data_IF_513273230245
#
_entry.id   IF_513273230245
#
_cell.length_a   1.000
_cell.length_b   1.000
_cell.length_c   1.000
_cell.angle_alpha   90.00
_cell.angle_beta   90.00
_cell.angle_gamma   90.00
#
_symmetry.space_group_name_H-M   'P 1'
#
loop_
_entity.id
_entity.type
_entity.pdbx_description
1 polymer ?
#
# COMPACT_ATOMS: atom_id res chain seq x y z
N UNK A 1 -39.12 57.94 39.35
CA UNK A 1 -37.62 58.59 38.48
C UNK A 1 -37.77 57.03 38.21
N UNK A 2 -37.53 57.06 36.86
CA UNK A 2 -36.29 57.21 35.50
C UNK A 2 -35.19 57.00 36.16
N UNK A 3 -34.57 55.80 35.95
CA UNK A 3 -33.71 55.54 34.02
C UNK A 3 -33.07 53.88 34.47
N UNK A 4 -33.36 53.47 33.00
CA UNK A 4 -32.35 51.97 32.57
C UNK A 4 -31.18 52.95 32.14
N UNK A 5 -30.19 51.99 31.22
CA UNK A 5 -30.29 50.45 31.48
C UNK A 5 -28.52 49.81 31.16
N UNK A 6 -28.54 48.60 30.66
CA UNK A 6 -26.41 48.23 30.51
C UNK A 6 -25.74 47.58 31.58
N UNK A 7 -25.25 46.19 30.72
CA UNK A 7 -24.01 45.58 30.62
C UNK A 7 -24.00 44.79 32.52
N UNK A 8 -24.16 43.20 32.60
CA UNK A 8 -22.90 42.60 32.00
C UNK A 8 -23.44 41.42 33.56
N UNK A 9 -23.53 40.25 32.32
CA UNK A 9 -22.92 39.22 32.78
C UNK A 9 -23.79 37.88 31.59
N UNK A 10 -22.30 37.48 30.87
CA UNK A 10 -22.11 36.87 30.16
C UNK A 10 -22.36 35.17 30.76
N UNK A 11 -22.91 34.57 30.48
CA UNK A 11 -22.57 32.89 30.62
C UNK A 11 -21.19 32.29 31.76
N UNK A 12 -22.12 31.00 32.18
CA UNK A 12 -21.62 29.90 31.16
C UNK A 12 -22.74 28.53 31.76
N UNK A 13 -23.65 28.72 30.38
CA UNK A 13 -24.48 27.14 30.07
C UNK A 13 -23.45 26.69 28.90
N UNK A 14 -22.49 26.45 29.14
CA UNK A 14 -21.45 25.48 28.00
C UNK A 14 -20.64 24.78 28.76
N UNK A 15 -20.66 23.50 29.81
CA UNK A 15 -19.88 22.67 30.31
C UNK A 15 -20.11 21.53 30.51
N UNK A 16 -21.32 20.62 29.57
CA UNK A 16 -22.04 19.21 30.10
C UNK A 16 -21.44 18.82 29.01
N UNK A 17 -21.23 19.37 27.55
CA UNK A 17 -21.56 18.86 26.55
C UNK A 17 -19.33 18.71 26.40
N UNK A 18 -18.25 18.13 27.10
CA UNK A 18 -16.95 17.93 26.50
C UNK A 18 -16.65 17.10 27.53
N UNK A 19 -17.41 15.93 27.35
CA UNK A 19 -16.80 14.29 27.63
C UNK A 19 -16.23 14.11 26.49
N UNK A 20 -14.92 14.45 26.44
CA UNK A 20 -14.12 13.58 25.82
C UNK A 20 -14.40 12.71 24.70
N UNK A 21 -14.41 13.28 23.77
CA UNK A 21 -14.35 11.98 22.46
C UNK A 21 -13.05 12.29 22.49
N UNK A 22 -12.25 11.17 23.60
CA UNK A 22 -11.19 10.37 23.35
C UNK A 22 -10.77 9.67 22.31
N UNK A 23 -9.69 10.37 21.91
CA UNK A 23 -9.02 10.10 20.46
C UNK A 23 -8.37 8.47 20.10
N UNK A 24 -9.78 7.89 19.49
CA UNK A 24 -9.47 6.23 19.92
C UNK A 24 -9.06 6.05 18.50
N UNK A 25 -8.41 7.14 17.38
CA UNK A 25 -7.17 6.82 16.53
C UNK A 25 -6.03 6.04 16.85
N UNK A 26 -6.06 5.48 18.13
CA UNK A 26 -4.61 4.85 18.57
C UNK A 26 -4.92 3.93 19.22
N UNK A 27 -6.34 3.00 19.26
CA UNK A 27 -7.03 2.02 19.99
C UNK A 27 -7.06 0.90 18.80
N UNK A 28 -6.20 -0.37 18.96
CA UNK A 28 -6.07 -1.24 17.75
C UNK A 28 -6.68 -2.50 18.32
N UNK A 29 -7.49 -3.23 18.02
CA UNK A 29 -8.28 -4.52 18.33
C UNK A 29 -7.35 -5.52 18.67
N UNK A 30 -7.09 -5.82 20.26
CA UNK A 30 -6.00 -6.92 19.91
C UNK A 30 -6.20 -8.01 19.91
N UNK A 31 -7.61 -8.75 20.05
CA UNK A 31 -8.17 -9.73 19.91
C UNK A 31 -8.10 -9.98 18.60
N UNK A 32 -7.78 -9.78 17.09
CA UNK A 32 -8.56 -10.31 15.84
C UNK A 32 -7.13 -10.63 15.00
N UNK A 33 -7.46 -11.74 14.19
CA UNK A 33 -6.56 -12.41 13.29
C UNK A 33 -5.87 -11.60 12.28
N UNK A 34 -4.68 -11.23 12.41
CA UNK A 34 -3.79 -10.27 12.15
C UNK A 34 -3.23 -9.87 10.58
N UNK A 35 -4.24 -11.06 9.72
CA UNK A 35 -4.12 -11.06 8.53
C UNK A 35 -5.43 -12.08 7.95
N UNK A 36 -5.96 -11.34 7.20
CA UNK A 36 -7.50 -11.98 6.82
C UNK A 36 -7.11 -11.97 5.10
N UNK A 37 -6.02 -11.57 4.56
CA UNK A 37 -6.17 -12.17 3.15
C UNK A 37 -5.89 -13.55 2.72
N UNK A 38 -6.60 -13.85 1.47
CA UNK A 38 -6.86 -14.80 1.39
C UNK A 38 -5.66 -14.76 0.13
N UNK A 39 -5.00 -15.46 -0.22
CA UNK A 39 -3.69 -15.72 -1.22
C UNK A 39 -4.89 -16.02 -2.77
N UNK A 40 -4.25 -15.02 -3.74
CA UNK A 40 -4.61 -15.35 -4.77
C UNK A 40 -4.20 -16.74 -5.55
N UNK A 41 -2.94 -16.86 -5.48
CA UNK A 41 -2.54 -17.98 -5.59
C UNK A 41 -1.96 -17.90 -7.42
N UNK A 42 -1.42 -19.08 -8.07
CA UNK A 42 -0.39 -19.46 -9.18
C UNK A 42 -1.36 -18.73 -10.47
N UNK A 43 -2.98 -18.89 -9.93
CA UNK A 43 -3.28 -18.00 -11.58
C UNK A 43 -4.45 -16.61 -11.34
N UNK A 44 -3.09 -16.17 -11.51
CA UNK A 44 -3.76 -14.55 -10.81
C UNK A 44 -2.87 -13.47 -12.46
N UNK A 45 -3.29 -12.46 -12.28
CA UNK A 45 -2.93 -11.59 -13.00
C UNK A 45 -3.15 -10.38 -12.02
N UNK A 46 -2.21 -9.26 -12.29
CA UNK A 46 -2.27 -7.90 -12.14
C UNK A 46 -1.90 -6.92 -13.52
N UNK A 47 -3.29 -5.83 -13.04
CA UNK A 47 -3.74 -5.01 -14.06
C UNK A 47 -3.23 -3.43 -13.15
N UNK A 48 -2.98 -2.27 -13.81
CA UNK A 48 -2.76 -1.54 -13.41
C UNK A 48 -3.02 0.14 -14.36
N UNK A 49 -3.29 1.02 -13.76
CA UNK A 49 -3.46 2.35 -14.64
C UNK A 49 -3.16 3.32 -13.70
N UNK A 50 -2.73 4.47 -14.71
CA UNK A 50 -1.70 5.47 -14.07
C UNK A 50 -3.32 6.77 -13.77
N UNK A 51 -3.71 7.09 -13.12
CA UNK A 51 -4.49 8.53 -12.56
C UNK A 51 -3.58 9.92 -12.79
N UNK A 52 -4.30 11.04 -12.45
CA UNK A 52 -3.51 12.97 -12.16
C UNK A 52 -2.90 12.63 -10.67
N UNK A 53 -2.72 11.92 -9.87
CA UNK A 53 -2.67 11.69 -8.37
C UNK A 53 -2.58 10.19 -7.86
N UNK A 54 -2.28 9.32 -8.90
CA UNK A 54 -2.97 7.79 -7.87
C UNK A 54 -2.30 7.24 -8.95
N UNK A 55 -1.96 5.86 -8.73
CA UNK A 55 -1.82 4.61 -9.42
C UNK A 55 -2.92 3.61 -9.32
N UNK A 56 -3.96 3.28 -9.89
CA UNK A 56 -5.07 1.89 -9.40
C UNK A 56 -4.67 0.86 -10.43
N UNK A 57 -4.06 -0.13 -8.70
CA UNK A 57 -4.17 -1.72 -8.93
C UNK A 57 -4.89 -1.98 -8.58
N UNK A 58 -5.40 -3.40 -10.31
CA UNK A 58 -6.69 -4.76 -9.73
C UNK A 58 -5.37 -5.97 -9.50
N UNK A 59 -5.35 -6.62 -8.77
CA UNK A 59 -5.24 -8.22 -8.64
C UNK A 59 -6.21 -9.17 -8.48
N UNK A 60 -6.21 -9.90 -9.59
CA UNK A 60 -7.67 -11.10 -9.73
C UNK A 60 -7.02 -12.41 -9.79
N UNK A 61 -7.44 -13.22 -9.12
CA UNK A 61 -7.04 -14.55 -9.39
C UNK A 61 -7.80 -15.42 -10.80
N UNK A 62 -7.43 -14.79 -11.57
CA UNK A 62 -7.64 -15.24 -12.97
C UNK A 62 -6.61 -14.92 -13.67
N UNK A 63 -5.98 -15.54 -14.68
CA UNK A 63 -4.45 -15.31 -15.15
C UNK A 63 -5.08 -14.56 -16.74
N UNK A 64 -5.99 -14.98 -17.42
CA UNK A 64 -6.86 -14.05 -18.35
C UNK A 64 -8.05 -13.51 -18.43
N UNK A 65 -8.40 -12.75 -17.53
CA UNK A 65 -9.71 -12.34 -16.90
C UNK A 65 -10.52 -11.73 -18.74
N UNK A 66 -11.58 -11.23 -18.15
CA UNK A 66 -12.42 -11.19 -19.54
C UNK A 66 -12.25 -11.93 -20.66
N UNK A 67 -12.15 -12.94 -20.73
CA UNK A 67 -11.87 -13.70 -21.82
C UNK A 67 -13.18 -15.07 -22.19
N UNK A 68 -13.85 -15.25 -20.63
CA UNK A 68 -14.42 -15.98 -20.12
C UNK A 68 -14.91 -15.67 -18.68
N UNK A 69 -16.06 -17.04 -18.59
CA UNK A 69 -16.39 -16.90 -16.94
C UNK A 69 -15.25 -17.32 -16.08
N UNK A 70 -14.74 -16.63 -15.10
CA UNK A 70 -14.40 -16.88 -14.11
C UNK A 70 -14.69 -16.25 -12.77
N UNK A 71 -13.75 -17.34 -11.91
CA UNK A 71 -13.93 -16.07 -10.18
C UNK A 71 -12.42 -16.36 -9.48
N UNK A 72 -12.78 -16.06 -8.03
CA UNK A 72 -11.58 -15.70 -7.93
C UNK A 72 -10.98 -14.70 -6.49
N UNK A 73 -10.26 -14.59 -6.32
CA UNK A 73 -9.64 -13.38 -5.50
C UNK A 73 -9.75 -12.15 -6.25
N UNK A 74 -10.40 -10.95 -5.98
CA UNK A 74 -10.52 -9.76 -6.11
C UNK A 74 -9.62 -8.87 -4.96
N UNK A 75 -8.96 -8.54 -5.57
CA UNK A 75 -8.01 -6.88 -4.67
C UNK A 75 -7.99 -5.78 -5.68
N UNK A 76 -8.31 -4.60 -4.97
CA UNK A 76 -8.16 -3.12 -5.33
C UNK A 76 -7.26 -2.36 -5.15
N UNK A 77 -6.67 -1.87 -5.32
CA UNK A 77 -5.90 -0.69 -4.38
C UNK A 77 -5.60 0.59 -5.20
N UNK A 78 -5.57 1.79 -4.65
CA UNK A 78 -5.37 2.91 -5.07
C UNK A 78 -4.16 3.62 -4.06
N UNK A 79 -3.02 3.79 -4.66
CA UNK A 79 -1.83 4.17 -4.34
C UNK A 79 -1.48 5.36 -4.73
N UNK A 80 -2.00 6.33 -3.62
CA UNK A 80 -1.32 8.34 -3.80
C UNK A 80 -0.19 8.08 -4.35
N UNK A 81 0.30 8.85 -4.97
CA UNK A 81 1.57 9.85 -4.85
C UNK A 81 2.43 10.26 -3.65
N UNK A 82 1.66 10.62 -2.64
CA UNK A 82 1.88 10.88 -1.42
C UNK A 82 2.31 9.42 -0.54
N UNK A 83 2.21 8.11 -1.24
CA UNK A 83 2.07 6.94 -0.19
C UNK A 83 0.73 7.00 0.41
N UNK A 84 -0.01 7.57 0.43
CA UNK A 84 -1.52 6.90 1.00
C UNK A 84 -1.85 5.56 0.19
N UNK A 85 -2.27 4.98 0.47
CA UNK A 85 -3.39 3.79 0.28
C UNK A 85 -4.66 3.33 0.77
N UNK A 86 -5.44 3.37 -0.14
CA UNK A 86 -6.89 2.83 -0.09
C UNK A 86 -6.78 1.10 -0.68
N UNK A 87 -7.12 0.39 0.12
CA UNK A 87 -7.25 -1.33 -0.69
C UNK A 87 -8.43 -1.52 -0.47
N UNK A 88 -9.32 -2.73 -1.22
CA UNK A 88 -10.32 -3.92 -1.25
C UNK A 88 -9.82 -4.96 -1.29
N UNK A 89 -9.93 -5.74 -0.63
CA UNK A 89 -9.78 -7.25 -0.82
C UNK A 89 -11.15 -7.71 -0.39
N UNK A 90 -10.97 -8.90 -1.44
CA UNK A 90 -12.47 -10.27 -1.80
C UNK A 90 -12.11 -10.82 -2.85
N UNK A 91 -13.60 -11.16 -3.51
CA UNK A 91 -13.49 -12.11 -4.21
C UNK A 91 -14.60 -11.52 -4.87
N UNK A 92 -14.44 -12.07 -6.36
CA UNK A 92 -15.09 -11.54 -7.65
C UNK A 92 -15.82 -13.40 -8.36
N UNK A 93 -16.55 -12.96 -9.29
CA UNK A 93 -17.00 -14.09 -10.33
C UNK A 93 -18.13 -13.20 -11.34
N UNK A 94 -18.05 -13.74 -12.23
CA UNK A 94 -18.57 -13.24 -13.72
C UNK A 94 -18.70 -14.35 -14.42
N UNK A 95 -20.05 -14.29 -15.17
CA UNK A 95 -20.14 -15.52 -16.45
C UNK A 95 -19.22 -15.21 -17.63
N UNK A 96 -19.99 -15.99 -19.02
CA UNK A 96 -19.25 -15.58 -20.11
C UNK A 96 -19.45 -14.60 -20.75
N UNK A 97 -20.07 -13.75 -20.37
CA UNK A 97 -20.20 -12.70 -21.05
C UNK A 97 -19.35 -11.47 -20.11
N UNK A 98 -18.71 -11.62 -19.05
CA UNK A 98 -17.84 -11.08 -18.18
C UNK A 98 -18.82 -10.48 -17.22
N UNK A 99 -19.90 -10.90 -17.08
CA UNK A 99 -21.24 -9.88 -16.16
C UNK A 99 -20.84 -10.56 -14.56
N UNK A 100 -21.14 -9.80 -13.76
CA UNK A 100 -21.05 -10.51 -12.70
C UNK A 100 -21.11 -9.47 -10.94
N UNK A 101 -20.45 -10.01 -10.29
CA UNK A 101 -19.89 -9.44 -9.03
C UNK A 101 -19.14 -9.61 -8.33
N UNK A 102 -18.76 -8.83 -7.11
CA UNK A 102 -17.63 -8.73 -6.32
C UNK A 102 -17.93 -8.93 -5.20
N UNK A 103 -17.39 -9.35 -4.17
CA UNK A 103 -17.51 -9.62 -2.24
C UNK A 103 -16.63 -9.32 -1.97
N UNK A 104 -16.39 -7.84 -1.48
CA UNK A 104 -15.83 -7.04 -0.63
C UNK A 104 -15.80 -7.89 1.14
N UNK A 105 -14.67 -8.43 1.32
CA UNK A 105 -14.90 -8.98 2.97
C UNK A 105 -13.91 -7.82 3.96
N UNK A 106 -12.84 -7.38 3.79
CA UNK A 106 -12.22 -6.21 3.88
C UNK A 106 -11.56 -4.99 2.79
N UNK A 107 -11.69 -3.68 3.87
CA UNK A 107 -10.97 -2.78 3.32
C UNK A 107 -9.91 -2.14 3.81
N UNK A 108 -8.61 -1.45 3.84
CA UNK A 108 -7.61 -1.19 4.18
C UNK A 108 -7.41 -0.06 4.07
N UNK A 109 -6.60 1.17 4.84
CA UNK A 109 -6.72 2.28 4.80
C UNK A 109 -5.42 2.58 5.26
N UNK A 110 -4.36 3.46 4.96
CA UNK A 110 -3.03 3.81 5.25
C UNK A 110 -3.03 5.78 4.32
N UNK A 111 -3.09 6.40 5.71
CA UNK A 111 -2.81 7.66 5.23
C UNK A 111 -1.60 8.19 5.72
N UNK A 112 -0.83 8.96 4.77
CA UNK A 112 0.06 9.68 4.76
C UNK A 112 0.16 10.55 5.91
N UNK A 113 0.83 10.64 6.88
CA UNK A 113 0.74 11.82 7.82
C UNK A 113 2.58 12.28 8.27
N UNK A 114 2.78 13.02 7.30
CA UNK A 114 4.41 13.18 7.65
C UNK A 114 4.53 14.12 8.84
N UNK A 115 3.95 15.20 8.69
CA UNK A 115 3.99 16.67 9.72
C UNK A 115 3.30 15.95 11.45
N UNK A 116 2.74 14.85 11.49
CA UNK A 116 2.65 13.96 13.08
C UNK A 116 3.08 13.09 13.17
N UNK A 117 3.78 13.22 14.23
CA UNK A 117 4.62 12.10 15.55
C UNK A 117 3.98 10.55 15.52
N UNK A 118 4.79 9.52 15.28
CA UNK A 118 3.63 8.21 15.14
C UNK A 118 2.69 8.44 16.74
N UNK A 119 2.88 9.11 17.67
CA UNK A 119 1.65 9.13 18.56
C UNK A 119 0.31 9.85 18.12
N UNK A 120 0.39 10.69 17.21
CA UNK A 120 -0.78 11.57 16.70
C UNK A 120 -1.46 10.84 15.46
N UNK A 121 -0.82 10.01 14.82
CA UNK A 121 -1.02 9.19 13.52
C UNK A 121 -2.04 8.17 13.49
N UNK A 122 -2.60 8.10 12.67
CA UNK A 122 -3.96 7.04 12.62
C UNK A 122 -2.97 6.11 12.58
N UNK A 123 -2.02 5.77 11.33
CA UNK A 123 -1.64 4.59 11.17
C UNK A 123 -2.28 3.82 10.23
N UNK A 124 -2.08 2.37 9.65
CA UNK A 124 -2.50 2.14 8.94
C UNK A 124 -3.90 1.13 9.76
N UNK A 125 -5.05 1.28 8.73
CA UNK A 125 -6.17 0.29 9.56
C UNK A 125 -6.97 -0.67 8.25
N UNK A 126 -7.91 -1.49 8.97
CA UNK A 126 -8.42 -3.03 8.25
C UNK A 126 -10.18 -2.67 9.19
N UNK A 127 -10.73 -2.68 8.16
CA UNK A 127 -12.08 -3.10 8.77
C UNK A 127 -13.17 -3.69 7.94
N UNK A 128 -13.15 -5.20 8.79
CA UNK A 128 -13.80 -6.50 8.14
C UNK A 128 -15.58 -6.04 7.73
N UNK A 129 -16.01 -6.75 6.40
CA UNK A 129 -17.18 -6.23 6.41
C UNK A 129 -18.74 -7.64 6.88
N UNK A 130 -18.67 -7.17 7.47
CA UNK A 130 -19.94 -8.38 7.39
C UNK A 130 -20.98 -7.78 8.00
N UNK A 131 -22.21 -7.94 6.91
CA UNK A 131 -22.01 -8.96 5.64
C UNK A 131 -20.96 -8.27 4.96
N UNK A 132 -20.40 -8.54 3.52
CA UNK A 132 -19.59 -8.55 2.76
C UNK A 132 -20.41 -7.14 1.72
N UNK A 133 -19.31 -6.49 1.41
CA UNK A 133 -20.10 -5.46 0.14
C UNK A 133 -19.93 -6.13 -0.90
N UNK A 134 -21.37 -6.26 -1.80
CA UNK A 134 -21.30 -6.53 -2.88
C UNK A 134 -21.04 -5.57 -4.15
N UNK A 135 -20.90 -5.65 -4.77
CA UNK A 135 -20.27 -4.58 -6.19
C UNK A 135 -20.83 -5.28 -7.60
N UNK A 136 -21.62 -4.58 -8.02
CA UNK A 136 -21.53 -5.11 -9.82
C UNK A 136 -20.10 -5.07 -10.56
N UNK A 137 -19.51 -5.89 -11.06
CA UNK A 137 -18.53 -6.14 -12.06
C UNK A 137 -18.49 -6.51 -13.78
N UNK A 138 -18.22 -5.81 -14.47
CA UNK A 138 -18.21 -5.94 -15.52
C UNK A 138 -16.65 -6.15 -16.37
N UNK A 139 -16.08 -7.46 -16.66
CA UNK A 139 -14.85 -7.84 -17.57
C UNK A 139 -14.96 -7.94 -18.86
N UNK A 140 -14.11 -7.68 -19.66
CA UNK A 140 -13.98 -7.44 -21.23
C UNK A 140 -12.40 -7.37 -21.20
N UNK A 141 -12.45 -7.17 -22.77
CA UNK A 141 -10.90 -7.30 -23.04
C UNK A 141 -10.73 -6.37 -24.39
N UNK A 142 -9.49 -5.52 -24.05
CA UNK A 142 -9.82 -4.40 -25.60
C UNK A 142 -8.52 -4.50 -26.19
N UNK A 143 -8.19 -5.68 -27.08
CA UNK A 143 -6.91 -6.18 -27.29
C UNK A 143 -6.01 -7.00 -26.29
N UNK A 144 -4.61 -6.21 -25.92
CA UNK A 144 -4.01 -6.86 -24.91
C UNK A 144 -4.39 -6.16 -23.22
N UNK A 145 -5.28 -5.04 -23.49
CA UNK A 145 -5.87 -4.41 -22.30
C UNK A 145 -7.38 -4.87 -21.75
N UNK A 146 -7.34 -4.60 -20.48
CA UNK A 146 -8.57 -5.28 -19.67
C UNK A 146 -9.48 -4.22 -19.82
N UNK A 147 -10.73 -4.50 -19.92
CA UNK A 147 -11.61 -3.53 -20.02
C UNK A 147 -12.60 -3.87 -18.34
N UNK A 148 -12.98 -3.14 -17.51
CA UNK A 148 -12.64 -3.39 -16.46
C UNK A 148 -14.04 -2.33 -15.67
N UNK A 149 -15.29 -2.85 -15.54
CA UNK A 149 -16.38 -1.43 -14.55
C UNK A 149 -16.74 -2.38 -13.09
N UNK A 150 -16.58 -1.67 -12.29
CA UNK A 150 -16.79 -1.78 -11.12
C UNK A 150 -18.03 -0.51 -10.53
N UNK A 151 -19.56 -1.09 -10.08
CA UNK A 151 -20.49 -0.44 -10.19
C UNK A 151 -20.27 0.70 -10.97
N UNK A 152 -20.25 0.63 -11.89
CA UNK A 152 -20.62 1.54 -12.96
C UNK A 152 -19.35 2.34 -13.84
N UNK A 153 -18.46 2.38 -12.61
CA UNK A 153 -17.37 3.04 -13.42
C UNK A 153 -16.30 2.18 -14.42
N UNK A 154 -16.22 2.59 -15.24
CA UNK A 154 -15.23 2.26 -16.35
C UNK A 154 -13.93 2.31 -16.81
N UNK A 155 -13.36 1.38 -17.20
CA UNK A 155 -11.94 1.35 -17.05
C UNK A 155 -11.25 0.80 -17.58
N UNK A 156 -10.07 1.44 -18.97
CA UNK A 156 -9.53 0.48 -19.46
C UNK A 156 -7.82 -0.03 -18.49
N UNK A 157 -7.22 -1.52 -18.50
CA UNK A 157 -6.51 -1.37 -17.56
C UNK A 157 -5.37 -1.68 -18.44
N UNK A 158 -3.72 -1.71 -17.92
CA UNK A 158 -2.90 -2.15 -18.85
C UNK A 158 -2.17 -3.40 -17.86
N UNK A 159 -1.40 -5.03 -18.36
CA UNK A 159 -1.19 -5.99 -17.48
C UNK A 159 0.35 -5.37 -17.18
N UNK A 160 0.42 -5.74 -15.82
CA UNK A 160 1.76 -5.45 -15.33
C UNK A 160 3.04 -6.23 -16.19
N UNK A 161 3.18 -6.97 -16.65
CA UNK A 161 4.38 -7.40 -17.95
C UNK A 161 4.29 -6.44 -19.20
N UNK A 162 3.47 -5.94 -19.09
CA UNK A 162 3.16 -4.57 -20.20
C UNK A 162 3.81 -3.28 -19.63
N UNK A 163 3.74 -2.75 -18.22
CA UNK A 163 4.65 -1.93 -17.70
C UNK A 163 6.21 -2.37 -17.55
N UNK A 164 6.53 -3.58 -16.99
CA UNK A 164 7.83 -3.60 -17.02
C UNK A 164 8.36 -3.90 -18.15
N UNK A 165 7.83 -4.66 -19.43
CA UNK A 165 8.75 -4.09 -20.47
C UNK A 165 8.84 -2.99 -20.86
N UNK A 166 8.31 -1.81 -20.43
CA UNK A 166 8.72 -0.49 -20.68
C UNK A 166 10.27 0.29 -20.05
N UNK A 167 10.12 -0.79 -18.63
CA UNK A 167 11.35 -0.31 -17.93
C UNK A 167 12.64 -0.43 -18.39
N UNK A 168 13.64 0.94 -18.01
CA UNK A 168 14.61 1.13 -18.58
C UNK A 168 16.05 0.61 -17.24
N UNK A 169 16.43 -0.52 -16.62
CA UNK A 169 16.73 -0.68 -15.68
C UNK A 169 18.54 -0.14 -15.76
N UNK A 170 18.82 0.67 -16.94
CA UNK A 170 20.72 1.16 -17.26
C UNK A 170 20.69 2.44 -17.12
N UNK A 171 19.58 3.07 -16.95
CA UNK A 171 19.41 4.31 -17.04
C UNK A 171 18.97 5.41 -15.48
N UNK A 172 19.72 6.24 -15.13
CA UNK A 172 18.84 6.96 -13.64
C UNK A 172 17.64 6.75 -13.91
N UNK A 173 16.83 7.87 -15.08
CA UNK A 173 15.22 7.42 -15.04
C UNK A 173 14.51 6.62 -14.99
N UNK A 174 15.35 5.28 -15.15
CA UNK A 174 14.31 4.32 -15.51
C UNK A 174 14.65 3.26 -14.08
N UNK A 175 16.06 3.60 -13.52
CA UNK A 175 15.76 3.16 -11.71
C UNK A 175 15.34 4.00 -10.69
N UNK A 176 14.30 5.07 -11.10
CA UNK A 176 13.64 6.09 -10.90
C UNK A 176 12.13 5.02 -10.94
N UNK A 177 12.27 5.32 -11.95
CA UNK A 177 10.76 4.29 -12.51
C UNK A 177 10.59 2.97 -11.90
N UNK A 178 11.53 2.18 -11.83
CA UNK A 178 11.34 0.58 -10.71
C UNK A 178 11.72 1.17 -9.72
N UNK A 179 11.99 2.05 -8.71
CA UNK A 179 11.94 2.34 -7.59
C UNK A 179 10.63 2.98 -7.51
N UNK A 180 9.82 3.43 -8.30
CA UNK A 180 8.39 3.97 -7.88
C UNK A 180 7.25 2.25 -8.17
N UNK A 181 7.27 1.80 -9.05
CA UNK A 181 6.96 0.59 -9.30
C UNK A 181 6.73 -0.62 -7.94
N UNK A 182 8.03 -0.74 -7.79
CA UNK A 182 8.71 -1.61 -6.73
C UNK A 182 7.81 -1.38 -4.59
N UNK A 183 7.79 0.09 -4.85
CA UNK A 183 7.61 0.69 -3.49
C UNK A 183 5.78 0.74 -3.70
N UNK A 184 5.09 0.85 -4.61
CA UNK A 184 3.57 0.23 -4.72
C UNK A 184 3.73 -0.98 -3.79
N UNK A 185 4.46 -1.84 -4.23
CA UNK A 185 4.28 -3.15 -3.77
C UNK A 185 4.53 -2.92 -2.00
N UNK A 186 5.37 -2.64 -1.21
CA UNK A 186 5.49 -2.21 -0.29
C UNK A 186 5.05 -1.56 0.24
N UNK A 187 4.24 -0.53 -0.22
CA UNK A 187 2.98 0.24 0.53
C UNK A 187 1.72 -0.41 0.37
N UNK A 188 1.68 -1.39 -0.01
CA UNK A 188 0.41 -2.27 -0.31
C UNK A 188 0.87 -2.99 0.93
N UNK A 189 1.57 -3.89 1.11
CA UNK A 189 2.02 -4.70 1.93
C UNK A 189 1.77 -4.03 4.09
N UNK A 190 2.29 -2.77 3.66
CA UNK A 190 2.38 -1.86 5.00
C UNK A 190 1.07 -1.52 5.60
N UNK A 191 -0.11 -1.81 4.53
CA UNK A 191 -1.40 -0.90 4.86
C UNK A 191 -1.78 -2.34 5.22
N UNK A 192 -1.86 -3.38 5.03
CA UNK A 192 -2.14 -4.54 5.60
C UNK A 192 -1.83 -4.54 7.02
N UNK A 193 -0.74 -3.63 7.08
CA UNK A 193 -0.17 -4.08 9.01
C UNK A 193 -0.75 -3.36 9.90
N UNK A 194 -1.92 -3.43 10.72
CA UNK A 194 -2.73 -2.62 11.36
C UNK A 194 -2.18 -1.92 12.23
N UNK A 195 -2.40 -0.29 12.62
CA UNK A 195 -1.26 0.23 13.33
C UNK A 195 0.09 0.67 12.71
N UNK A 196 0.30 0.20 11.23
CA UNK A 196 1.59 0.82 10.47
C UNK A 196 1.84 1.85 10.49
N UNK A 197 3.10 2.57 10.97
CA UNK A 197 3.73 4.28 10.69
C UNK A 197 3.08 4.69 12.55
N UNK A 198 2.03 4.70 12.70
CA UNK A 198 2.21 4.66 14.59
C UNK A 198 2.46 3.62 15.45
N UNK A 199 1.95 4.37 17.05
CA UNK A 199 1.79 3.38 18.05
C UNK A 199 1.27 2.08 18.19
N UNK A 200 0.17 1.97 16.82
CA UNK A 200 -0.07 0.28 16.66
C UNK A 200 0.54 -0.46 16.66
N UNK A 201 1.38 -0.61 15.93
CA UNK A 201 2.75 -1.11 15.37
C UNK A 201 3.56 -2.13 17.08
N UNK A 202 2.88 -1.66 18.00
CA UNK A 202 3.28 -2.05 19.68
C UNK A 202 2.61 -3.47 19.69
N UNK A 203 1.47 -3.66 18.73
CA UNK A 203 1.06 -4.60 19.18
C UNK A 203 2.19 -6.31 18.69
N UNK A 204 2.53 -5.87 17.47
CA UNK A 204 3.48 -6.58 17.28
C UNK A 204 5.05 -6.83 17.95
N UNK A 205 4.82 -6.85 19.10
CA UNK A 205 6.11 -7.22 20.09
C UNK A 205 5.33 -8.72 20.29
N UNK A 206 4.61 -9.50 19.63
CA UNK A 206 4.72 -10.60 19.32
C UNK A 206 4.78 -10.70 18.12
N UNK A 207 5.59 -11.22 17.72
CA UNK A 207 5.84 -10.92 15.75
C UNK A 207 4.69 -11.61 15.14
N UNK A 208 4.43 -11.65 13.83
CA UNK A 208 3.43 -11.74 13.22
C UNK A 208 3.51 -12.20 11.58
N UNK A 209 3.06 -12.98 11.09
CA UNK A 209 3.23 -13.39 9.57
C UNK A 209 2.30 -12.71 9.10
N UNK A 210 2.06 -12.66 7.55
CA UNK A 210 1.07 -12.06 6.84
C UNK A 210 1.18 -12.64 5.46
N UNK A 211 0.48 -13.11 4.36
CA UNK A 211 0.72 -13.62 2.99
C UNK A 211 0.93 -12.41 2.20
N UNK A 212 1.37 -13.24 1.10
CA UNK A 212 1.65 -12.13 -0.31
C UNK A 212 0.15 -12.15 -0.61
N UNK A 213 -0.60 -11.24 -1.37
CA UNK A 213 -1.84 -11.19 -2.36
C UNK A 213 -1.89 -12.34 -3.43
N UNK A 214 -0.51 -12.16 -3.96
CA UNK A 214 -0.43 -13.86 -4.52
C UNK A 214 0.43 -14.83 -4.63
N UNK A 215 1.53 -14.63 -3.87
CA UNK A 215 2.51 -15.81 -2.99
C UNK A 215 3.33 -15.21 -1.99
N UNK A 216 3.86 -16.35 -1.02
CA UNK A 216 4.78 -15.46 -0.12
C UNK A 216 4.32 -15.12 1.04
N UNK A 217 5.49 -14.80 1.68
CA UNK A 217 5.11 -13.77 3.51
C UNK A 217 6.24 -12.54 3.58
N UNK A 218 5.49 -12.23 4.53
CA UNK A 218 6.40 -11.09 5.51
C UNK A 218 5.37 -11.65 6.81
N UNK A 219 7.09 -11.01 7.70
CA UNK A 219 6.90 -11.22 9.38
C UNK A 219 6.98 -9.72 9.57
N UNK A 220 6.22 -9.16 10.49
CA UNK A 220 6.53 -7.69 11.14
C UNK A 220 6.40 -8.19 12.55
N UNK A 221 8.04 -7.87 13.19
CA UNK A 221 8.02 -7.85 14.41
C UNK A 221 8.23 -6.44 15.04
N UNK A 222 8.32 -5.68 16.10
CA UNK A 222 8.34 -5.03 16.93
C UNK A 222 9.40 -4.99 18.26
N UNK A 223 10.18 -4.46 18.61
CA UNK A 223 11.33 -4.39 19.51
C UNK A 223 10.98 -2.68 20.31
N UNK A 224 10.67 -3.19 21.94
CA UNK A 224 10.49 -2.27 23.01
C UNK A 224 12.03 -1.84 23.86
N UNK A 225 11.55 -0.55 23.98
CA UNK A 225 12.55 0.32 25.31
C UNK A 225 12.16 1.69 25.23
N UNK A 226 13.43 2.44 25.46
CA UNK A 226 13.61 3.79 24.81
C UNK A 226 13.63 4.31 23.52
N UNK A 227 13.80 2.85 22.33
CA UNK A 227 13.55 2.80 21.21
C UNK A 227 12.74 2.14 20.92
N UNK A 228 11.83 2.09 19.69
CA UNK A 228 11.05 1.17 19.05
C UNK A 228 11.92 0.57 17.95
N UNK A 229 12.40 -0.42 17.86
CA UNK A 229 12.85 -1.27 16.61
C UNK A 229 11.52 -2.16 16.13
N UNK A 230 11.76 -1.54 14.81
CA UNK A 230 10.90 -2.65 13.61
C UNK A 230 11.40 -3.48 13.02
N UNK A 231 11.20 -4.59 12.49
CA UNK A 231 11.90 -5.57 11.79
C UNK A 231 10.69 -6.28 10.47
N UNK A 232 11.16 -5.74 9.47
CA UNK A 232 10.26 -6.27 8.28
C UNK A 232 10.85 -7.54 7.57
N UNK A 233 10.66 -8.68 7.98
CA UNK A 233 11.29 -9.65 6.57
C UNK A 233 10.55 -10.18 5.50
N UNK A 234 10.89 -9.96 4.21
CA UNK A 234 10.13 -10.74 3.16
C UNK A 234 10.52 -11.92 2.36
N UNK A 235 9.94 -12.57 2.33
CA UNK A 235 10.23 -14.01 1.83
C UNK A 235 9.26 -14.61 0.57
N UNK A 236 9.98 -14.42 -0.28
CA UNK A 236 9.46 -14.80 -1.36
C UNK A 236 8.12 -13.91 -2.24
N UNK A 237 7.90 -12.34 -1.41
CA UNK A 237 6.99 -11.59 -0.97
C UNK A 237 6.35 -11.76 -2.91
N UNK A 238 4.93 -11.92 -2.94
CA UNK A 238 4.45 -11.16 -4.62
C UNK A 238 3.38 -10.63 -3.81
N UNK A 239 2.81 -9.53 -3.71
CA UNK A 239 1.74 -8.70 -4.08
C UNK A 239 0.97 -8.30 -4.93
N UNK A 240 2.08 -8.34 -6.44
CA UNK A 240 1.82 -8.17 -7.64
C UNK A 240 2.75 -9.77 -8.14
N UNK A 241 1.54 -9.72 -9.52
CA UNK A 241 2.10 -11.12 -10.36
C UNK A 241 3.42 -11.06 -10.66
N UNK A 242 4.47 -10.76 -11.44
CA UNK A 242 5.29 -10.32 -11.90
C UNK A 242 7.03 -9.69 -11.02
N UNK A 243 6.59 -9.26 -9.98
CA UNK A 243 7.33 -8.64 -8.92
C UNK A 243 7.46 -9.53 -7.32
N UNK A 244 8.40 -10.44 -7.50
CA UNK A 244 8.84 -10.73 -6.24
C UNK A 244 9.73 -9.98 -5.07
N UNK A 245 9.13 -9.78 -3.86
CA UNK A 245 10.82 -9.19 -2.91
C UNK A 245 10.81 -9.86 -1.90
N UNK A 246 12.12 -9.70 -1.28
CA UNK A 246 13.21 -10.59 -0.85
C UNK A 246 13.71 -9.41 0.45
N UNK A 247 14.51 -10.02 1.66
CA UNK A 247 15.14 -9.29 2.32
C UNK A 247 14.51 -8.69 3.70
N UNK A 248 15.35 -8.05 4.25
CA UNK A 248 14.86 -7.16 5.41
C UNK A 248 14.72 -5.44 5.17
N UNK A 249 14.12 -4.89 6.46
CA UNK A 249 13.68 -3.49 6.71
C UNK A 249 14.11 -3.41 8.51
N UNK A 250 15.52 -3.52 8.38
CA UNK A 250 15.29 -2.78 10.07
C UNK A 250 15.26 -1.16 10.24
N UNK A 251 14.11 -1.02 11.22
CA UNK A 251 14.57 0.47 11.35
C UNK A 251 13.86 0.73 13.27
N UNK A 252 15.09 1.91 13.73
CA UNK A 252 15.10 2.00 14.61
C UNK A 252 15.03 3.56 15.42
N UNK A 253 13.46 4.19 15.72
CA UNK A 253 13.07 5.21 16.23
C UNK A 253 13.37 5.44 17.61
N UNK A 254 13.52 6.63 17.93
CA UNK A 254 13.09 7.49 19.11
C UNK A 254 11.71 7.11 19.12
N UNK A 255 11.28 8.16 20.73
CA UNK A 255 9.38 7.89 20.65
C UNK A 255 9.26 9.27 20.03
N UNK A 256 10.09 10.32 19.30
CA UNK A 256 9.68 10.87 18.40
C UNK A 256 9.59 10.49 16.55
N UNK A 257 9.91 9.31 16.57
CA UNK A 257 9.51 8.58 15.23
C UNK A 257 10.78 8.40 14.53
N UNK A 258 11.85 8.94 15.36
CA UNK A 258 13.33 9.83 14.15
C UNK A 258 14.33 8.82 14.30
N UNK A 259 14.85 8.06 13.61
CA UNK A 259 16.70 7.30 13.48
C UNK A 259 16.43 6.69 12.18
N UNK A 260 17.44 5.53 11.91
CA UNK A 260 17.77 5.61 10.98
C UNK A 260 16.86 4.33 10.50
N UNK A 261 17.17 3.80 9.05
CA UNK A 261 16.46 2.50 8.75
C UNK A 261 17.79 2.23 8.17
N UNK A 262 18.00 0.69 8.25
CA UNK A 262 19.03 -0.18 7.22
C UNK A 262 18.46 -1.60 6.84
N UNK A 263 19.87 -2.39 6.81
CA UNK A 263 19.13 -3.58 5.52
C UNK A 263 19.00 -3.22 4.02
N UNK A 264 18.60 -4.10 3.31
CA UNK A 264 18.43 -4.24 2.17
C UNK A 264 16.96 -4.87 1.47
N UNK A 265 16.36 -4.35 0.39
CA UNK A 265 15.15 -5.13 0.24
C UNK A 265 15.50 -5.62 -1.34
N UNK A 266 15.23 -6.74 -1.74
CA UNK A 266 15.78 -7.26 -3.16
C UNK A 266 14.22 -7.30 -3.52
N UNK A 267 14.22 -7.01 -5.33
CA UNK A 267 13.16 -7.33 -6.34
C UNK A 267 13.53 -7.83 -7.27
N UNK A 268 13.19 -8.61 -7.73
CA UNK A 268 12.69 -9.54 -9.15
C UNK A 268 11.75 -9.58 -9.98
N UNK A 269 11.87 -8.97 -11.16
CA UNK A 269 11.13 -8.49 -11.87
C UNK A 269 10.92 -9.22 -13.01
N UNK A 270 9.89 -10.16 -13.42
CA UNK A 270 10.06 -11.15 -14.23
C UNK A 270 9.58 -10.45 -15.78
N UNK A 271 10.84 -10.05 -16.50
CA UNK A 271 10.18 -9.50 -17.94
C UNK A 271 9.77 -10.46 -18.76
N UNK A 272 8.67 -9.69 -19.58
CA UNK A 272 8.18 -10.81 -20.52
C UNK A 272 8.75 -11.04 -21.52
N UNK A 273 9.56 -10.53 -21.99
CA UNK A 273 10.37 -10.64 -23.36
C UNK A 273 12.21 -11.18 -23.36
N UNK A 274 12.40 -11.31 -21.91
CA UNK A 274 14.22 -11.49 -21.61
C UNK A 274 13.69 -12.87 -20.86
N UNK A 275 14.82 -13.65 -20.88
CA UNK A 275 15.04 -15.02 -20.47
C UNK A 275 15.27 -14.70 -18.72
N UNK A 276 16.27 -13.72 -18.46
CA UNK A 276 16.50 -13.30 -17.04
C UNK A 276 15.44 -11.88 -16.59
N UNK A 277 15.34 -12.24 -15.48
CA UNK A 277 14.11 -10.76 -14.75
C UNK A 277 15.76 -9.79 -14.79
N UNK A 278 14.65 -8.76 -14.78
CA UNK A 278 15.25 -7.62 -13.82
C UNK A 278 15.66 -7.69 -12.14
N UNK A 279 16.70 -6.85 -11.81
CA UNK A 279 17.00 -7.33 -10.38
C UNK A 279 17.65 -6.07 -9.99
N UNK A 280 16.59 -5.78 -8.85
CA UNK A 280 16.57 -4.67 -8.21
C UNK A 280 16.97 -4.76 -6.96
N UNK A 281 17.56 -3.89 -6.16
CA UNK A 281 18.48 -3.86 -5.03
C UNK A 281 18.06 -2.23 -3.93
N UNK A 282 17.41 -2.31 -3.27
CA UNK A 282 17.41 -0.70 -2.50
C UNK A 282 18.35 -1.14 -1.64
N UNK A 283 19.15 -0.36 -1.09
CA UNK A 283 20.15 0.01 0.37
C UNK A 283 19.82 1.01 1.19
N UNK A 284 18.61 0.97 2.11
CA UNK A 284 18.44 1.69 3.19
C UNK A 284 19.52 2.35 4.47
N UNK A 285 20.92 2.05 4.05
CA UNK A 285 21.55 2.32 5.15
C UNK A 285 22.07 3.88 4.97
N UNK A 286 21.99 4.69 3.95
CA UNK A 286 21.69 6.22 4.42
C UNK A 286 20.49 7.06 4.25
N UNK A 287 19.54 6.29 4.69
CA UNK A 287 18.20 6.84 4.85
C UNK A 287 17.80 7.25 6.17
N UNK A 288 17.46 8.36 6.76
CA UNK A 288 17.00 8.84 7.77
C UNK A 288 15.00 8.77 8.09
N UNK A 289 15.04 8.17 9.08
CA UNK A 289 13.73 8.42 8.87
C UNK A 289 13.30 9.36 10.30
N UNK A 290 12.37 10.34 9.73
CA UNK A 290 12.09 11.73 10.71
C UNK A 290 10.14 11.25 10.55
N UNK A 291 9.71 11.64 12.02
CA UNK A 291 8.31 11.01 12.62
C UNK A 291 8.62 9.72 11.84
N UNK A 292 8.92 9.06 11.61
CA UNK A 292 8.06 7.53 11.42
C UNK A 292 7.88 7.34 9.80
N UNK A 293 8.68 8.29 8.56
CA UNK A 293 8.96 8.19 7.66
C UNK A 293 9.71 8.58 6.93
N UNK A 294 10.57 8.50 6.00
CA UNK A 294 11.22 8.47 4.90
C UNK A 294 11.52 10.42 5.63
N UNK A 295 12.68 10.72 5.67
CA UNK A 295 12.58 12.46 5.86
C UNK A 295 14.10 13.08 5.93
N UNK A 296 15.33 12.32 4.99
CA UNK A 296 16.24 12.43 4.63
C UNK A 296 17.39 11.81 4.52
N UNK A 297 18.53 11.94 3.45
CA UNK A 297 19.19 11.09 3.29
C UNK A 297 19.24 10.97 1.76
N UNK A 298 19.81 9.56 0.79
CA UNK A 298 19.26 9.24 -0.31
C UNK A 298 19.36 7.64 -0.08
N UNK A 299 18.55 7.36 -1.49
CA UNK A 299 18.12 5.81 -1.62
C UNK A 299 19.66 5.21 -2.46
N UNK A 300 20.48 4.10 -1.97
CA UNK A 300 21.11 3.64 -2.98
C UNK A 300 20.61 2.53 -3.13
N UNK A 301 20.52 2.08 -4.72
CA UNK A 301 19.79 1.46 -5.39
C UNK A 301 20.91 0.75 -6.77
N UNK A 302 20.91 -0.45 -6.41
CA UNK A 302 21.27 -1.32 -7.72
C UNK A 302 20.23 -1.85 -8.62
N UNK A 303 20.50 -1.37 -9.54
CA UNK A 303 19.26 -1.50 -11.04
C UNK A 303 20.32 -2.15 -12.18
N UNK A 304 20.24 -3.66 -12.45
CA UNK A 304 20.81 -4.36 -12.55
C UNK A 304 21.94 -4.43 -13.04
N UNK A 305 22.64 -4.68 -12.01
CA UNK A 305 24.57 -4.39 -11.94
C UNK A 305 24.68 -3.18 -11.84
N UNK A 306 23.86 -2.26 -11.72
CA UNK A 306 24.37 -0.58 -12.32
C UNK A 306 23.75 0.46 -10.86
N UNK A 307 24.55 0.79 -10.44
CA UNK A 307 24.41 1.23 -8.70
C UNK A 307 23.82 2.93 -9.34
N UNK A 308 22.56 3.25 -8.88
CA UNK A 308 22.28 4.96 -9.00
C UNK A 308 21.79 5.17 -7.42
N UNK A 309 21.86 6.55 -7.03
CA UNK A 309 21.55 7.00 -6.04
C UNK A 309 20.68 8.43 -6.13
N UNK A 310 19.55 7.77 -5.66
CA UNK A 310 17.76 8.72 -5.48
C UNK A 310 17.23 9.34 -4.15
N UNK A 311 17.18 10.30 -4.20
CA UNK A 311 16.69 11.25 -3.55
C UNK A 311 15.87 10.53 -2.60
N UNK A 312 15.37 11.03 -1.50
CA UNK A 312 14.40 10.32 -0.84
C UNK A 312 13.22 10.94 -0.72
N UNK A 313 13.20 11.63 -1.45
CA UNK A 313 11.79 12.40 -1.66
C UNK A 313 11.10 11.58 -2.80
N UNK A 314 11.88 10.73 -3.44
CA UNK A 314 10.97 9.31 -4.57
C UNK A 314 9.97 9.19 -3.49
N UNK A 315 10.24 8.40 -2.39
CA UNK A 315 9.37 7.47 -1.35
C UNK A 315 8.04 8.31 -1.08
N UNK A 316 8.27 9.45 -1.47
CA UNK A 316 7.54 10.50 -1.24
C UNK A 316 6.34 10.88 -2.71
N UNK A 317 6.68 10.21 -3.34
CA UNK A 317 6.26 10.83 -5.19
C UNK A 317 6.28 9.29 -6.08
N UNK A 318 5.32 8.47 -5.49
CA UNK A 318 4.92 7.14 -6.23
C UNK A 318 3.94 6.89 -7.24
N UNK A 319 4.25 7.78 -7.77
CA UNK A 319 3.42 6.80 -9.61
C UNK A 319 3.87 6.72 -10.59
N UNK A 320 3.42 5.51 -11.35
CA UNK A 320 4.08 5.18 -12.42
C UNK A 320 4.02 5.81 -13.70
N UNK A 321 3.55 7.23 -13.98
CA UNK A 321 3.07 7.96 -15.25
C UNK A 321 4.20 8.23 -15.91
N UNK A 322 5.68 8.31 -15.59
CA UNK A 322 6.67 7.92 -16.79
C UNK A 322 6.83 6.97 -17.42
N UNK A 323 6.15 5.97 -16.85
CA UNK A 323 6.07 4.34 -17.55
C UNK A 323 5.01 4.44 -18.04
N UNK A 324 3.36 4.33 -17.72
CA UNK A 324 2.25 4.40 -17.91
C UNK A 324 1.23 5.63 -17.87
N UNK A 325 1.33 6.90 -19.39
CA UNK A 325 0.64 7.97 -19.11
C UNK A 325 -0.41 8.10 -18.37
N UNK A 326 -1.10 8.95 -17.81
CA UNK A 326 -2.34 8.92 -18.03
C UNK A 326 -3.31 9.20 -18.96
N UNK A 327 -4.55 8.31 -18.94
CA UNK A 327 -5.41 7.92 -19.57
C UNK A 327 -5.07 6.89 -20.97
N UNK A 328 -3.58 6.48 -20.51
CA UNK A 328 -3.78 4.70 -21.53
C UNK A 328 -4.78 3.35 -20.51
#
# INVERSE_FOLDING_TARGET
>A
MRLSPFFRRLLPALSLLALMACDKSGVHDLGRANDTLSTCGAVTSTWVRSLDEETEIFVLGAANPGTRADSGCFVRALVNQDSSVAMEAGSFQVNATGAGSTQILATYRFLFQPDRGPLQREGARRFDQDPPITQTIQLGRDAARLTLSVDGEARTLTGLPEVIRRLDPTTQGGAEDIFRLVNIMFYMSQTRVQGFGATGMTMYVTPSTFNGIVAGTYRVAVQGGLRIGTDLTYTGLRDLTDIQMDGNQHTMVDLGGNGPTSEMLLFTLDHPDQPDPILYTIFYDDLDVINGAAGGGEYTVDSDGNMFVLDWMLAQDVHIRNVLPVGE
#
